data_IF_889764546608
#
_entry.id   IF_889764546608
#
_cell.length_a   1.000
_cell.length_b   1.000
_cell.length_c   1.000
_cell.angle_alpha   90.00
_cell.angle_beta   90.00
_cell.angle_gamma   90.00
#
_symmetry.space_group_name_H-M   'P 1'
#
loop_
_entity.id
_entity.type
_entity.pdbx_description
1 polymer ?
#
# COMPACT_ATOMS: atom_id res chain seq x y z
N UNK A 1 44.52 36.48 29.76
CA UNK A 1 43.64 36.37 28.40
C UNK A 1 44.31 35.52 28.01
N UNK A 2 43.66 34.56 27.36
CA UNK A 2 44.36 33.56 27.09
C UNK A 2 43.79 33.81 24.74
N UNK A 3 44.73 33.24 24.46
CA UNK A 3 45.02 33.21 22.84
C UNK A 3 44.12 32.61 22.03
N UNK A 4 43.72 32.91 20.80
CA UNK A 4 42.62 32.09 19.78
C UNK A 4 43.28 31.55 18.35
N UNK A 5 44.87 31.48 18.87
CA UNK A 5 45.46 30.80 17.34
C UNK A 5 45.70 29.33 17.57
N UNK A 6 44.52 28.58 17.32
CA UNK A 6 44.99 27.28 16.54
C UNK A 6 43.73 27.04 15.24
N UNK A 7 43.96 27.69 14.29
CA UNK A 7 43.65 26.89 13.23
C UNK A 7 43.79 25.09 13.60
N UNK A 8 42.91 24.11 13.65
CA UNK A 8 43.10 22.83 13.45
C UNK A 8 41.85 22.30 12.24
N UNK A 9 42.04 22.31 11.08
CA UNK A 9 41.18 22.15 9.87
C UNK A 9 41.43 20.51 10.64
N UNK A 10 40.51 19.35 10.95
CA UNK A 10 40.40 18.18 11.19
C UNK A 10 39.04 17.79 10.74
N UNK A 11 38.64 18.31 9.81
CA UNK A 11 37.43 17.68 9.14
C UNK A 11 37.07 16.18 9.08
N UNK A 12 37.02 15.49 10.48
CA UNK A 12 36.51 14.27 10.57
C UNK A 12 35.14 13.86 9.95
N UNK A 13 34.18 14.87 9.27
CA UNK A 13 33.60 13.22 7.95
C UNK A 13 33.74 12.43 7.60
N UNK A 14 33.77 11.54 8.62
CA UNK A 14 34.21 9.94 8.05
C UNK A 14 33.76 8.87 9.07
N UNK A 15 32.66 8.40 8.87
CA UNK A 15 32.76 7.14 8.98
C UNK A 15 30.92 7.02 9.07
N UNK A 16 30.50 6.42 8.12
CA UNK A 16 29.77 5.13 7.55
C UNK A 16 28.59 4.72 8.02
N UNK A 17 27.63 4.62 7.57
CA UNK A 17 27.06 3.81 6.92
C UNK A 17 25.34 3.54 7.92
N UNK A 18 24.49 4.32 7.66
CA UNK A 18 23.56 4.43 8.17
C UNK A 18 22.24 4.26 7.43
N UNK A 19 22.38 3.55 6.16
CA UNK A 19 21.76 3.85 4.94
C UNK A 19 21.81 2.70 4.25
N UNK A 20 22.21 1.28 5.05
CA UNK A 20 22.27 -0.26 3.76
C UNK A 20 20.96 -0.87 4.06
N UNK A 21 20.68 -0.56 2.27
CA UNK A 21 19.77 -1.63 1.56
C UNK A 21 18.69 -2.34 2.46
N UNK A 22 17.36 -2.01 2.72
CA UNK A 22 16.39 -3.32 3.19
C UNK A 22 16.75 -4.38 2.98
N UNK A 23 17.07 -5.45 4.13
CA UNK A 23 17.51 -6.53 3.90
C UNK A 23 17.12 -7.01 3.45
N UNK A 24 17.18 -8.48 3.18
CA UNK A 24 16.83 -9.54 1.88
C UNK A 24 15.52 -10.17 2.77
N UNK A 25 15.84 -10.42 4.17
CA UNK A 25 15.07 -10.76 5.31
C UNK A 25 13.91 -9.94 5.46
N UNK A 26 14.15 -8.41 5.22
CA UNK A 26 12.57 -7.06 5.04
C UNK A 26 12.23 -7.84 4.20
N UNK A 27 12.52 -7.82 2.81
CA UNK A 27 11.85 -7.93 1.48
C UNK A 27 10.75 -9.08 1.65
N UNK A 28 11.19 -10.41 2.16
CA UNK A 28 10.47 -11.39 2.53
C UNK A 28 9.68 -11.15 3.80
N UNK A 29 9.51 -10.43 4.60
CA UNK A 29 9.02 -10.30 5.35
C UNK A 29 7.69 -9.58 5.18
N UNK A 30 8.09 -8.65 4.28
CA UNK A 30 6.92 -7.40 3.47
C UNK A 30 5.82 -8.57 2.24
N UNK A 31 6.99 -9.35 1.53
CA UNK A 31 6.50 -10.92 0.79
C UNK A 31 5.33 -11.19 1.48
N UNK A 32 5.66 -11.78 2.65
CA UNK A 32 4.57 -12.23 3.06
C UNK A 32 3.05 -11.90 3.61
N UNK A 33 3.96 -10.77 4.51
CA UNK A 33 2.58 -9.64 4.51
C UNK A 33 1.39 -9.15 3.52
N UNK A 34 2.09 -8.93 2.51
CA UNK A 34 1.49 -9.14 0.68
C UNK A 34 0.57 -10.16 0.44
N UNK A 35 1.14 -11.50 0.65
CA UNK A 35 0.32 -12.80 0.18
C UNK A 35 -0.92 -12.69 0.95
N UNK A 36 -0.62 -12.60 2.69
CA UNK A 36 -1.47 -12.62 3.31
C UNK A 36 -2.73 -11.94 3.40
N UNK A 37 -2.56 -10.64 2.95
CA UNK A 37 -3.35 -9.52 2.64
C UNK A 37 -4.16 -9.85 1.17
N UNK A 38 -3.62 -10.30 -0.02
CA UNK A 38 -3.98 -10.63 -1.21
C UNK A 38 -4.94 -11.66 -0.50
N UNK A 39 -4.61 -12.49 -0.01
CA UNK A 39 -5.69 -13.64 0.36
C UNK A 39 -6.73 -13.26 0.90
N UNK A 40 -6.89 -12.77 2.09
CA UNK A 40 -8.02 -11.94 3.01
C UNK A 40 -8.91 -11.13 1.82
N UNK A 41 -8.40 -10.43 1.47
CA UNK A 41 -8.91 -9.73 -0.05
C UNK A 41 -9.76 -10.80 -0.88
N UNK A 42 -9.28 -11.32 -1.12
CA UNK A 42 -9.46 -12.90 -2.28
C UNK A 42 -10.81 -13.13 -1.40
N UNK A 43 -10.70 -13.77 -0.22
CA UNK A 43 -12.05 -14.58 0.42
C UNK A 43 -12.93 -13.53 1.09
N UNK A 44 -12.40 -12.24 0.88
CA UNK A 44 -13.79 -11.21 0.90
C UNK A 44 -14.68 -11.38 0.19
N UNK A 45 -14.04 -11.01 -0.95
CA UNK A 45 -14.47 -10.52 -2.27
C UNK A 45 -14.97 -12.20 -2.56
N UNK A 46 -14.86 -13.21 -2.68
CA UNK A 46 -15.79 -14.34 -2.70
C UNK A 46 -16.88 -14.57 -1.98
N UNK A 47 -16.79 -13.95 -0.55
CA UNK A 47 -18.09 -14.16 0.12
C UNK A 47 -18.68 -12.80 0.03
N UNK A 48 -18.67 -11.75 -0.35
CA UNK A 48 -19.13 -10.91 -0.85
C UNK A 48 -19.97 -11.23 -2.31
N UNK A 49 -19.48 -11.85 -2.99
CA UNK A 49 -20.15 -12.46 -4.18
C UNK A 49 -21.10 -13.45 -4.31
N UNK A 50 -21.18 -14.18 -3.16
CA UNK A 50 -22.05 -15.62 -2.93
C UNK A 50 -22.98 -14.61 -2.20
N UNK A 51 -23.19 -13.99 -1.36
CA UNK A 51 -23.99 -12.85 -0.75
C UNK A 51 -25.10 -12.38 -1.86
N UNK A 52 -24.23 -11.39 -2.27
CA UNK A 52 -24.91 -10.82 -3.73
C UNK A 52 -25.63 -11.60 -4.20
N UNK A 53 -25.13 -13.09 -4.73
CA UNK A 53 -25.74 -13.96 -5.73
C UNK A 53 -27.35 -14.71 -4.89
N UNK A 54 -26.72 -14.92 -3.65
CA UNK A 54 -28.06 -14.75 -2.99
C UNK A 54 -29.19 -13.93 -2.59
N UNK A 55 -28.57 -12.28 -2.03
CA UNK A 55 -29.54 -11.55 -2.42
C UNK A 55 -30.40 -11.10 -3.53
N UNK A 56 -29.50 -11.33 -5.07
CA UNK A 56 -30.17 -11.33 -6.29
C UNK A 56 -31.20 -12.07 -6.63
N UNK A 57 -31.36 -13.47 -6.29
CA UNK A 57 -32.21 -13.95 -6.72
C UNK A 57 -34.32 -13.99 -5.36
N UNK A 58 -33.81 -12.97 -4.33
CA UNK A 58 -34.79 -12.82 -3.29
C UNK A 58 -35.90 -11.64 -3.69
N UNK A 59 -34.99 -10.46 -4.62
CA UNK A 59 -35.17 -9.54 -4.88
C UNK A 59 -36.23 -9.53 -6.00
N UNK A 60 -37.15 -10.67 -6.66
CA UNK A 60 -37.88 -11.20 -7.52
C UNK A 60 -39.26 -10.80 -6.86
N UNK A 61 -39.40 -10.41 -5.54
CA UNK A 61 -40.53 -10.31 -4.65
C UNK A 61 -41.15 -8.84 -4.10
N UNK A 62 -40.21 -8.29 -4.55
CA UNK A 62 -40.62 -6.55 -3.68
C UNK A 62 -40.87 -5.87 -4.21
N UNK A 63 -41.54 -4.81 -3.33
CA UNK A 63 -42.52 -3.36 -3.55
C UNK A 63 -41.57 -2.20 -4.37
N UNK A 64 -42.16 -1.26 -4.57
CA UNK A 64 -41.40 0.43 -5.15
C UNK A 64 -40.47 0.74 -4.24
N UNK A 65 -40.74 0.83 -2.39
CA UNK A 65 -39.34 1.50 -2.05
C UNK A 65 -38.62 0.54 -2.25
N UNK A 66 -38.66 -0.68 -2.46
CA UNK A 66 -37.58 -1.77 -1.99
C UNK A 66 -36.68 -1.67 -3.84
N UNK A 67 -37.34 -0.99 -4.24
CA UNK A 67 -36.18 -1.26 -5.89
C UNK A 67 -35.68 0.13 -5.99
N UNK A 68 -35.68 1.17 -5.36
CA UNK A 68 -34.88 1.91 -4.71
C UNK A 68 -33.47 1.84 -3.60
N UNK A 69 -33.85 1.05 -2.48
CA UNK A 69 -33.29 0.57 -2.27
C UNK A 69 -31.92 -0.28 -2.46
N UNK A 70 -32.50 -1.86 -3.33
CA UNK A 70 -31.94 -2.29 -4.09
C UNK A 70 -31.07 -1.62 -4.98
N UNK A 71 -31.22 -0.12 -6.09
CA UNK A 71 -30.14 0.34 -6.71
C UNK A 71 -29.04 0.80 -5.89
N UNK A 72 -29.38 1.04 -4.76
CA UNK A 72 -28.41 1.96 -3.81
C UNK A 72 -27.64 0.79 -3.21
N UNK A 73 -27.79 -0.54 -3.06
CA UNK A 73 -27.10 -1.62 -2.66
C UNK A 73 -26.11 -1.98 -3.76
N UNK A 74 -26.98 -2.29 -4.84
CA UNK A 74 -26.09 -2.44 -6.19
C UNK A 74 -24.52 -1.99 -6.32
N UNK A 75 -24.89 -0.19 -6.32
CA UNK A 75 -23.93 0.87 -6.66
C UNK A 75 -22.88 0.59 -5.62
N UNK A 76 -23.66 0.44 -4.39
CA UNK A 76 -22.72 0.22 -2.83
C UNK A 76 -21.88 -0.86 -2.85
N UNK A 77 -22.69 -1.95 -4.00
CA UNK A 77 -21.58 -3.23 -4.06
C UNK A 77 -20.64 -3.20 -5.41
N UNK A 78 -20.95 -2.70 -6.16
CA UNK A 78 -19.96 -2.07 -7.34
C UNK A 78 -18.45 -1.44 -6.84
N UNK A 79 -18.81 -0.62 -6.29
CA UNK A 79 -17.88 0.44 -5.52
C UNK A 79 -16.76 -0.36 -5.05
N UNK A 80 -17.39 -0.98 -3.92
CA UNK A 80 -16.83 -2.12 -3.05
C UNK A 80 -15.91 -3.08 -3.67
N UNK A 81 -16.71 -3.73 -4.59
CA UNK A 81 -15.53 -4.33 -5.98
C UNK A 81 -14.28 -3.59 -6.26
N UNK A 82 -15.06 -2.06 -7.08
CA UNK A 82 -13.95 -1.89 -7.84
C UNK A 82 -12.82 -1.38 -6.64
N UNK A 83 -13.24 -1.37 -5.46
CA UNK A 83 -11.91 -0.94 -4.42
C UNK A 83 -11.11 -2.05 -4.18
N UNK A 84 -11.75 -3.03 -3.86
CA UNK A 84 -10.61 -4.49 -3.46
C UNK A 84 -10.41 -4.64 -4.80
N UNK A 85 -10.67 -4.46 -6.26
CA UNK A 85 -9.86 -4.71 -7.31
C UNK A 85 -8.57 -3.59 -7.27
N UNK A 86 -8.64 -2.45 -7.03
CA UNK A 86 -7.47 -1.62 -7.37
C UNK A 86 -6.34 -2.10 -6.10
N UNK A 87 -6.98 -2.44 -4.77
CA UNK A 87 -6.32 -2.79 -3.77
C UNK A 87 -5.38 -3.96 -4.20
N UNK A 88 -6.03 -5.14 -4.89
CA UNK A 88 -5.44 -6.35 -5.51
C UNK A 88 -4.32 -6.01 -6.09
N UNK A 89 -4.17 -4.95 -7.40
CA UNK A 89 -3.38 -4.76 -8.63
C UNK A 89 -2.51 -4.12 -7.62
N UNK A 90 -2.71 -2.81 -6.20
CA UNK A 90 -1.58 -2.36 -5.71
C UNK A 90 -0.71 -3.59 -5.25
N UNK A 91 -1.34 -4.61 -4.53
CA UNK A 91 -0.59 -5.40 -4.16
C UNK A 91 0.03 -6.49 -4.60
N UNK A 92 -0.55 -6.75 -5.92
CA UNK A 92 0.34 -7.48 -7.14
C UNK A 92 1.71 -6.71 -7.71
N UNK A 93 1.90 -5.52 -7.85
CA UNK A 93 2.93 -4.44 -8.40
C UNK A 93 3.68 -4.84 -7.18
N UNK A 94 3.52 -4.45 -5.79
CA UNK A 94 4.17 -4.43 -4.99
C UNK A 94 5.20 -5.85 -4.74
N UNK A 95 4.15 -6.83 -4.57
CA UNK A 95 4.70 -8.53 -5.19
C UNK A 95 5.61 -8.46 -6.02
N UNK A 96 5.31 -7.85 -7.34
CA UNK A 96 6.27 -7.88 -8.63
C UNK A 96 7.93 -6.94 -8.21
N UNK A 97 7.48 -6.06 -7.49
CA UNK A 97 8.92 -4.95 -6.73
C UNK A 97 9.73 -5.86 -6.23
N UNK A 98 8.78 -6.55 -5.02
CA UNK A 98 9.77 -7.69 -4.31
C UNK A 98 10.59 -8.20 -5.20
N UNK A 99 10.19 -9.23 -6.13
CA UNK A 99 11.02 -9.93 -7.58
C UNK A 99 11.78 -9.29 -8.46
N UNK A 100 11.60 -7.99 -8.96
CA UNK A 100 12.69 -7.23 -9.53
C UNK A 100 13.46 -6.53 -8.51
N UNK A 101 13.70 -6.36 -6.97
CA UNK A 101 14.77 -5.98 -6.20
C UNK A 101 14.15 -4.37 -6.02
N UNK A 102 13.06 -3.87 -6.72
CA UNK A 102 13.07 -2.51 -6.40
C UNK A 102 12.15 -2.21 -5.81
N UNK A 103 11.65 -3.01 -4.53
CA UNK A 103 10.85 -2.91 -3.36
C UNK A 103 11.26 -1.57 -1.97
N UNK A 104 10.69 -1.24 -2.00
CA UNK A 104 10.99 0.34 -1.20
C UNK A 104 11.51 1.40 -1.62
N UNK A 105 11.44 1.46 -3.22
CA UNK A 105 11.64 2.78 -3.53
C UNK A 105 10.40 3.18 -4.14
N UNK A 106 10.43 4.93 -4.32
CA UNK A 106 9.29 5.62 -4.72
C UNK A 106 9.46 5.39 -6.26
N UNK A 107 8.32 5.39 -6.91
CA UNK A 107 8.15 4.83 -8.36
C UNK A 107 7.78 6.88 -9.10
N UNK A 108 7.95 7.65 -8.19
CA UNK A 108 8.09 9.30 -9.08
C UNK A 108 9.45 9.49 -9.12
N UNK A 109 10.12 9.53 -7.48
CA UNK A 109 11.26 10.42 -7.11
C UNK A 109 12.32 9.34 -7.37
N UNK A 110 12.54 7.71 -7.40
CA UNK A 110 13.60 6.73 -7.05
C UNK A 110 13.91 6.84 -5.32
N UNK A 111 13.35 7.89 -4.79
CA UNK A 111 14.07 7.92 -3.30
C UNK A 111 13.40 6.55 -2.10
N UNK A 112 14.45 6.50 -1.52
CA UNK A 112 13.58 5.09 -0.79
C UNK A 112 12.44 5.38 -0.28
N UNK A 113 11.38 4.64 0.44
CA UNK A 113 10.70 4.86 1.03
C UNK A 113 10.64 4.65 2.62
N UNK A 114 10.19 5.35 3.33
CA UNK A 114 10.18 5.39 4.55
C UNK A 114 9.36 4.10 5.00
N UNK A 115 10.28 3.41 6.00
CA UNK A 115 9.94 1.75 6.93
C UNK A 115 8.67 2.08 7.60
N UNK A 116 8.52 3.02 8.28
CA UNK A 116 7.04 3.22 9.03
C UNK A 116 5.94 3.31 8.32
N UNK A 117 6.25 3.99 6.90
CA UNK A 117 5.15 3.79 5.67
C UNK A 117 4.82 2.41 5.09
N UNK A 118 6.00 2.07 4.91
CA UNK A 118 5.82 0.48 4.57
C UNK A 118 5.12 -0.57 5.39
N UNK A 119 5.58 -0.22 6.94
CA UNK A 119 4.72 -1.26 7.96
C UNK A 119 3.15 -0.99 7.98
N UNK A 120 2.81 0.31 7.72
CA UNK A 120 1.92 1.03 7.96
C UNK A 120 0.72 0.57 6.76
N UNK A 121 1.62 0.57 5.31
CA UNK A 121 0.83 0.16 4.10
C UNK A 121 2.09 -0.33 3.68
N UNK A 122 2.33 -1.88 3.53
CA UNK A 122 3.16 -2.47 2.25
C UNK A 122 3.14 -2.52 0.73
N UNK A 123 1.94 -2.27 0.14
CA UNK A 123 1.76 -1.95 -0.61
C UNK A 123 1.89 -0.55 -1.44
N UNK A 124 3.05 0.28 -0.30
CA UNK A 124 2.81 1.89 -0.76
C UNK A 124 3.79 2.16 -1.29
N UNK A 125 3.97 2.86 -2.75
CA UNK A 125 4.58 3.10 -4.32
C UNK A 125 5.00 4.28 -4.36
N UNK A 126 4.76 5.49 -3.36
CA UNK A 126 5.05 6.92 -3.04
C UNK A 126 5.95 7.01 -1.84
N UNK A 127 6.61 7.79 -1.88
CA UNK A 127 7.66 8.62 -0.58
C UNK A 127 6.32 9.55 -0.07
N UNK A 128 6.59 9.77 1.00
CA UNK A 128 5.69 11.11 1.82
C UNK A 128 5.21 12.22 0.49
N UNK A 129 6.49 12.71 0.15
CA UNK A 129 6.97 13.69 -0.51
C UNK A 129 6.03 13.79 -1.35
N UNK A 130 5.92 12.67 -2.57
CA UNK A 130 5.50 12.37 -3.61
C UNK A 130 3.70 12.36 -3.90
N UNK A 131 3.45 11.57 -2.14
CA UNK A 131 2.17 11.09 -2.08
C UNK A 131 1.22 12.43 -1.68
N UNK A 132 2.15 13.66 -1.12
CA UNK A 132 1.31 14.92 -0.48
C UNK A 132 1.60 15.95 -1.45
N UNK A 133 2.26 15.82 -2.80
CA UNK A 133 2.38 16.92 -4.12
C UNK A 133 1.14 16.31 -4.72
N UNK A 134 0.63 14.94 -4.90
CA UNK A 134 -0.28 14.35 -5.40
C UNK A 134 -1.69 14.82 -5.01
N UNK A 135 -1.86 15.18 -3.37
CA UNK A 135 -3.32 15.41 -2.76
C UNK A 135 -3.54 16.98 -2.90
N UNK A 136 -2.27 17.93 -3.40
CA UNK A 136 -2.64 19.49 -4.03
C UNK A 136 -2.92 19.36 -5.83
#
# INVERSE_FOLDING_TARGET
MPDWSRDDRDSTVSTRLGSETMSELDIEHYRRRLLAEREQLSETKATQHEEAATVELDQSRTGRLSRMDALLGQAMAQEQERRADQELRRIATALARCDSGDYGFCVDCGEPIAPARLEADPAAELCIRCAEAREH
#
